data_IF_008355286396
#
_entry.id   IF_008355286396
#
_cell.length_a   1.000
_cell.length_b   1.000
_cell.length_c   1.000
_cell.angle_alpha   90.00
_cell.angle_beta   90.00
_cell.angle_gamma   90.00
#
_symmetry.space_group_name_H-M   'P 1'
#
loop_
_entity.id
_entity.type
_entity.pdbx_description
1 polymer ?
#
# COMPACT_ATOMS: atom_id res chain seq x y z
N UNK A 1 -40.75 -20.28 -24.41
CA UNK A 1 -39.72 -20.51 -25.35
C UNK A 1 -38.11 -19.68 -24.37
N UNK A 2 -37.65 -20.50 -23.29
CA UNK A 2 -36.48 -19.78 -22.57
C UNK A 2 -35.30 -20.71 -23.06
N UNK A 3 -34.63 -20.37 -23.68
CA UNK A 3 -33.30 -21.34 -23.61
C UNK A 3 -32.82 -21.82 -22.31
N UNK A 4 -32.02 -22.67 -22.13
CA UNK A 4 -31.60 -23.24 -20.88
C UNK A 4 -29.75 -22.58 -21.37
N UNK A 5 -29.69 -22.22 -19.77
CA UNK A 5 -28.26 -21.25 -19.80
C UNK A 5 -27.05 -22.08 -20.29
N UNK A 6 -26.08 -21.82 -21.27
CA UNK A 6 -24.65 -22.98 -21.17
C UNK A 6 -24.19 -22.63 -19.63
N UNK A 7 -24.41 -23.90 -19.20
CA UNK A 7 -22.99 -23.75 -17.74
C UNK A 7 -21.78 -24.11 -18.58
N UNK A 8 -20.79 -23.53 -18.21
CA UNK A 8 -19.59 -23.50 -18.90
C UNK A 8 -19.19 -24.75 -17.83
N UNK A 9 -19.27 -25.78 -18.35
CA UNK A 9 -18.48 -27.02 -17.74
C UNK A 9 -17.24 -27.10 -18.03
N UNK A 10 -15.89 -26.81 -17.42
CA UNK A 10 -14.51 -26.71 -17.13
C UNK A 10 -14.73 -28.36 -18.03
N UNK A 11 -13.20 -28.46 -18.82
CA UNK A 11 -13.26 -29.56 -19.81
C UNK A 11 -13.03 -30.61 -18.95
N UNK A 12 -13.73 -32.05 -18.62
CA UNK A 12 -13.58 -33.15 -17.92
C UNK A 12 -12.93 -33.81 -18.93
N UNK A 13 -12.38 -33.50 -20.06
CA UNK A 13 -11.61 -34.67 -21.05
C UNK A 13 -9.78 -34.90 -20.17
N UNK A 14 -9.51 -34.54 -19.23
CA UNK A 14 -8.60 -34.68 -18.82
C UNK A 14 -9.01 -35.34 -16.94
N UNK A 15 -9.16 -36.40 -16.62
CA UNK A 15 -9.21 -36.97 -15.57
C UNK A 15 -7.68 -36.51 -14.47
N UNK A 16 -7.00 -35.62 -14.14
CA UNK A 16 -5.89 -35.49 -13.04
C UNK A 16 -5.64 -36.94 -12.74
N UNK A 17 -4.86 -37.77 -13.30
CA UNK A 17 -4.68 -39.32 -12.93
C UNK A 17 -4.17 -39.53 -11.73
N UNK A 18 -4.48 -40.08 -10.44
CA UNK A 18 -3.23 -40.25 -9.39
C UNK A 18 -1.87 -39.93 -9.52
N UNK A 19 -1.54 -40.39 -10.69
CA UNK A 19 0.09 -40.63 -11.06
C UNK A 19 0.29 -39.05 -10.91
N UNK A 20 -0.08 -37.74 -11.45
CA UNK A 20 -0.04 -36.62 -11.54
C UNK A 20 0.30 -35.93 -10.25
N UNK A 21 -0.64 -36.30 -9.61
CA UNK A 21 -1.02 -35.67 -8.02
C UNK A 21 0.38 -36.31 -7.44
N UNK A 22 0.87 -37.56 -7.60
CA UNK A 22 2.20 -37.80 -7.17
C UNK A 22 3.60 -36.78 -7.40
N UNK A 23 3.40 -36.74 -8.23
CA UNK A 23 5.17 -36.21 -9.28
C UNK A 23 4.21 -34.46 -9.17
N UNK A 24 3.19 -33.81 -8.37
CA UNK A 24 3.02 -32.39 -8.60
C UNK A 24 4.40 -31.55 -7.12
N UNK A 25 5.00 -30.90 -7.75
CA UNK A 25 5.36 -30.42 -6.51
C UNK A 25 4.69 -28.81 -6.30
N UNK A 26 4.00 -28.64 -5.04
CA UNK A 26 3.37 -27.32 -4.62
C UNK A 26 4.78 -26.28 -4.72
N UNK A 27 4.26 -24.87 -5.30
CA UNK A 27 4.79 -23.56 -4.65
C UNK A 27 4.94 -23.56 -3.60
N UNK A 28 5.15 -22.29 -3.07
CA UNK A 28 5.64 -22.01 -1.76
C UNK A 28 4.15 -21.42 -1.73
N UNK A 29 3.61 -21.26 -0.30
CA UNK A 29 1.96 -20.89 0.11
C UNK A 29 2.23 -19.68 -0.72
N UNK A 30 3.09 -18.32 -0.60
CA UNK A 30 2.68 -16.63 -0.92
C UNK A 30 2.41 -16.83 -2.75
N UNK A 31 3.60 -17.93 -3.11
CA UNK A 31 3.63 -17.86 -4.78
C UNK A 31 1.89 -18.91 -5.28
N UNK A 32 1.39 -19.77 -4.66
CA UNK A 32 -0.05 -20.47 -4.66
C UNK A 32 -1.29 -19.28 -4.85
N UNK A 33 -1.00 -18.33 -3.56
CA UNK A 33 -1.92 -17.21 -3.54
C UNK A 33 -1.50 -15.67 -4.10
N UNK A 34 -0.59 -15.99 -5.34
CA UNK A 34 -0.39 -15.03 -5.91
C UNK A 34 0.16 -13.51 -5.42
N UNK A 35 0.05 -13.71 -3.60
CA UNK A 35 0.76 -12.31 -3.40
C UNK A 35 2.27 -11.93 -3.04
N UNK A 36 2.86 -12.91 -3.67
CA UNK A 36 4.79 -12.76 -3.41
C UNK A 36 5.12 -12.76 -4.63
N UNK A 37 6.55 -12.39 -5.36
CA UNK A 37 7.09 -12.59 -6.36
C UNK A 37 8.80 -13.28 -5.17
N UNK A 38 9.17 -14.11 -4.83
CA UNK A 38 10.40 -14.69 -4.41
C UNK A 38 11.89 -14.49 -5.06
N UNK A 39 11.49 -14.38 -6.67
CA UNK A 39 12.87 -13.78 -7.54
C UNK A 39 13.39 -12.44 -6.99
N UNK A 40 12.47 -11.54 -7.26
CA UNK A 40 12.45 -9.63 -6.02
C UNK A 40 12.84 -10.32 -4.82
N UNK A 41 11.93 -10.53 -4.22
CA UNK A 41 12.00 -10.47 -2.55
C UNK A 41 13.51 -11.22 -2.25
N UNK A 42 13.97 -12.39 -3.06
CA UNK A 42 15.10 -12.42 -2.36
C UNK A 42 16.27 -11.60 -2.25
N UNK A 43 16.43 -10.80 -3.77
CA UNK A 43 17.19 -9.83 -4.00
C UNK A 43 17.21 -8.61 -2.64
N UNK A 44 15.97 -8.03 -2.49
CA UNK A 44 15.60 -7.52 -1.39
C UNK A 44 16.01 -7.90 0.04
N UNK A 45 15.75 -9.45 0.04
CA UNK A 45 16.06 -9.36 1.55
C UNK A 45 17.45 -9.64 2.12
N UNK A 46 18.37 -10.25 0.81
CA UNK A 46 19.52 -10.83 0.71
C UNK A 46 20.77 -9.56 1.01
N UNK A 47 21.34 -9.99 2.08
CA UNK A 47 22.22 -8.85 3.05
C UNK A 47 23.65 -9.23 2.88
N UNK A 48 24.54 -8.13 2.48
CA UNK A 48 26.03 -9.02 2.41
C UNK A 48 26.58 -9.34 3.62
N UNK A 49 27.04 -10.66 3.72
CA UNK A 49 27.64 -11.05 5.00
C UNK A 49 28.44 -10.42 5.73
N UNK A 50 29.24 -9.82 5.44
CA UNK A 50 30.22 -8.77 5.91
C UNK A 50 29.59 -8.04 6.96
N UNK A 51 27.79 -7.59 6.97
CA UNK A 51 27.42 -7.13 7.39
C UNK A 51 26.74 -7.30 9.03
N UNK A 52 26.64 -8.49 8.75
CA UNK A 52 26.34 -9.76 9.68
C UNK A 52 24.83 -9.33 10.05
N UNK A 53 24.41 -9.07 11.57
CA UNK A 53 23.47 -8.39 11.72
C UNK A 53 22.40 -7.34 11.67
N UNK A 54 22.80 -6.63 10.64
CA UNK A 54 22.19 -5.23 10.11
C UNK A 54 21.58 -5.39 9.27
N UNK A 55 20.42 -5.34 9.70
CA UNK A 55 18.70 -5.36 9.43
C UNK A 55 19.11 -4.54 7.62
N UNK A 56 18.32 -5.59 7.08
CA UNK A 56 18.19 -4.58 5.38
C UNK A 56 16.67 -4.11 5.63
N UNK A 57 16.38 -2.63 5.71
CA UNK A 57 15.12 -2.22 5.53
C UNK A 57 14.44 -2.31 4.44
N UNK A 58 13.44 -2.43 3.95
CA UNK A 58 12.31 -2.29 3.21
C UNK A 58 11.28 -1.56 3.30
N UNK A 59 10.94 -0.64 2.09
CA UNK A 59 9.66 0.29 2.56
C UNK A 59 8.61 -0.70 1.36
N UNK A 60 8.19 -1.30 2.05
CA UNK A 60 6.69 -1.71 1.63
C UNK A 60 5.67 -1.07 1.25
N UNK A 61 5.03 -0.53 0.18
CA UNK A 61 4.20 -0.24 -0.49
C UNK A 61 2.67 -0.56 -1.22
N UNK A 62 1.98 -0.83 -0.41
CA UNK A 62 0.84 -2.10 -1.32
C UNK A 62 -0.23 -0.89 -1.49
N UNK A 63 -1.46 -0.98 -2.33
CA UNK A 63 -2.32 -1.07 -2.64
C UNK A 63 -3.86 -1.90 -2.51
N UNK A 64 -4.16 -1.23 -1.71
CA UNK A 64 -5.75 -2.07 -1.45
C UNK A 64 -7.03 -1.26 -2.73
N UNK A 65 -8.11 -2.04 -3.01
CA UNK A 65 -8.90 -1.21 -3.64
C UNK A 65 -9.28 0.28 -2.79
N UNK A 66 -8.95 0.68 -1.63
CA UNK A 66 -9.40 1.52 -0.76
C UNK A 66 -8.59 2.18 -0.07
N UNK A 67 -7.76 1.75 0.12
CA UNK A 67 -7.00 1.72 0.87
C UNK A 67 -5.05 1.73 0.73
N UNK A 68 -4.15 2.85 1.21
CA UNK A 68 -2.95 2.98 0.55
C UNK A 68 -2.42 2.32 1.91
N UNK A 69 -1.47 1.37 1.89
CA UNK A 69 -0.83 0.83 3.14
C UNK A 69 0.73 1.12 2.80
N UNK A 70 1.87 1.81 3.47
CA UNK A 70 3.08 2.39 3.60
C UNK A 70 3.96 1.75 4.94
N UNK A 71 4.80 0.80 4.79
CA UNK A 71 5.39 0.00 5.94
C UNK A 71 6.96 -0.23 5.82
N UNK A 72 8.06 0.05 7.10
CA UNK A 72 9.41 -0.01 6.92
C UNK A 72 9.43 -1.36 7.88
N UNK A 73 9.71 -2.26 6.72
CA UNK A 73 9.82 -3.78 7.27
C UNK A 73 11.47 -4.40 7.15
N UNK A 74 11.64 -5.01 8.11
CA UNK A 74 13.03 -5.72 8.07
C UNK A 74 13.16 -7.26 8.16
N UNK A 75 13.46 -8.27 7.75
CA UNK A 75 13.37 -9.71 7.35
C UNK A 75 14.09 -10.53 8.60
N UNK A 76 13.78 -11.16 9.35
CA UNK A 76 14.06 -12.03 10.24
C UNK A 76 13.50 -14.00 9.77
N UNK A 77 14.34 -14.90 10.88
CA UNK A 77 14.18 -16.11 9.86
C UNK A 77 12.63 -16.13 10.72
N UNK A 78 12.09 -15.76 11.24
CA UNK A 78 10.84 -16.40 12.19
C UNK A 78 9.50 -15.73 11.16
N UNK A 79 10.35 -14.56 10.72
CA UNK A 79 9.23 -13.65 10.26
C UNK A 79 9.96 -11.94 9.93
N UNK A 80 8.89 -11.55 9.33
CA UNK A 80 9.05 -9.98 8.62
C UNK A 80 8.72 -9.00 9.65
N UNK A 81 9.48 -8.22 10.15
CA UNK A 81 8.98 -7.15 11.32
C UNK A 81 9.01 -5.85 10.85
N UNK A 82 7.71 -5.07 11.19
CA UNK A 82 7.17 -3.99 11.18
C UNK A 82 8.15 -3.04 12.31
N UNK A 83 8.63 -1.97 11.64
CA UNK A 83 9.53 -1.22 12.55
C UNK A 83 8.51 0.02 12.65
N UNK A 84 8.26 0.31 11.63
CA UNK A 84 6.80 1.81 11.49
C UNK A 84 5.49 1.06 10.23
N UNK A 85 4.58 1.91 10.53
CA UNK A 85 3.72 1.77 9.62
C UNK A 85 2.68 2.85 9.42
N UNK A 86 1.90 3.20 7.96
CA UNK A 86 1.21 4.57 7.83
C UNK A 86 0.47 3.96 6.84
N UNK A 87 -1.03 4.43 7.25
CA UNK A 87 -2.27 3.83 5.83
C UNK A 87 -2.74 5.08 5.70
N UNK A 88 -3.36 5.25 4.43
CA UNK A 88 -4.02 6.35 3.91
C UNK A 88 -5.39 6.90 4.78
N UNK A 89 -6.06 5.76 5.18
CA UNK A 89 -7.40 5.65 6.37
C UNK A 89 -6.87 6.90 7.30
N UNK A 90 -5.71 6.85 7.76
CA UNK A 90 -4.98 7.78 8.92
C UNK A 90 -5.60 9.09 7.97
N UNK A 91 -4.75 9.61 6.84
CA UNK A 91 -4.69 11.00 6.43
C UNK A 91 -6.20 12.00 6.62
N UNK A 92 -7.38 11.12 7.08
CA UNK A 92 -8.50 11.97 7.66
C UNK A 92 -8.03 12.90 9.09
N UNK A 93 -7.26 12.43 9.65
CA UNK A 93 -6.65 12.92 11.11
C UNK A 93 -5.97 14.57 10.81
N UNK A 94 -5.28 14.38 9.46
CA UNK A 94 -4.48 15.04 8.71
C UNK A 94 -5.28 16.65 7.66
N UNK A 95 -6.61 16.38 7.74
CA UNK A 95 -7.43 17.18 6.76
C UNK A 95 -7.64 16.45 5.23
N UNK A 96 -7.30 15.36 4.93
CA UNK A 96 -7.39 14.93 3.81
C UNK A 96 -8.63 13.90 3.77
N UNK A 97 -9.83 14.45 3.58
CA UNK A 97 -11.27 13.48 3.89
C UNK A 97 -11.47 12.48 2.96
N UNK A 98 -11.24 13.00 1.80
CA UNK A 98 -11.44 12.04 0.37
C UNK A 98 -10.60 11.83 -0.08
N UNK A 99 -10.52 11.11 -1.38
CA UNK A 99 -9.44 10.62 -2.24
C UNK A 99 -8.27 10.00 -1.93
N UNK A 100 -8.43 9.29 -0.46
CA UNK A 100 -7.38 8.49 0.26
C UNK A 100 -6.95 7.14 -0.59
N UNK A 101 -6.49 6.96 -2.02
CA UNK A 101 -6.15 6.07 -3.38
C UNK A 101 -5.49 6.98 -3.86
N UNK A 102 -5.76 8.27 -4.52
CA UNK A 102 -4.78 8.91 -5.26
C UNK A 102 -3.07 9.13 -5.29
N UNK A 103 -3.06 9.66 -6.38
CA UNK A 103 -1.22 10.05 -5.76
C UNK A 103 -0.46 10.44 -4.70
N UNK A 104 -1.51 12.02 -4.74
CA UNK A 104 -1.33 12.75 -3.74
C UNK A 104 -1.29 12.28 -1.86
N UNK A 105 -2.75 11.35 -2.34
CA UNK A 105 -2.35 10.76 -0.54
C UNK A 105 -1.43 9.29 -0.93
N UNK A 106 -1.04 9.00 -2.05
CA UNK A 106 0.37 7.96 -1.67
C UNK A 106 1.30 8.94 -1.20
N UNK A 107 1.57 10.11 -2.09
CA UNK A 107 2.83 11.09 -1.49
C UNK A 107 2.26 10.95 0.02
N UNK A 108 1.04 11.65 0.61
CA UNK A 108 1.27 12.30 2.32
C UNK A 108 1.39 10.56 3.06
N UNK A 109 1.00 9.56 2.28
CA UNK A 109 1.18 8.46 3.33
C UNK A 109 2.60 7.86 3.50
N UNK A 110 3.20 8.08 2.29
CA UNK A 110 4.96 8.22 1.90
C UNK A 110 5.55 9.21 3.26
N UNK A 111 5.19 10.66 2.85
CA UNK A 111 5.65 11.48 3.90
C UNK A 111 5.72 10.84 5.42
N UNK A 112 4.02 10.53 5.86
CA UNK A 112 3.88 10.50 6.95
C UNK A 112 4.24 9.54 7.63
N UNK A 113 4.73 8.05 6.55
CA UNK A 113 5.62 7.12 7.16
C UNK A 113 7.11 7.69 7.53
N UNK A 114 7.29 8.46 6.41
CA UNK A 114 8.99 8.87 6.93
C UNK A 114 9.17 9.73 8.35
N UNK A 115 8.28 10.29 8.28
CA UNK A 115 8.23 11.39 9.90
C UNK A 115 8.00 10.50 11.33
N UNK A 116 7.15 9.45 10.92
CA UNK A 116 7.21 8.15 12.21
C UNK A 116 8.07 7.69 12.50
N UNK A 117 8.95 7.46 11.40
CA UNK A 117 9.95 6.30 11.06
C UNK A 117 11.40 7.14 12.18
N UNK A 118 11.47 8.42 11.39
CA UNK A 118 12.73 9.33 11.77
C UNK A 118 12.50 9.83 13.37
N UNK A 119 10.90 9.83 13.58
CA UNK A 119 10.79 10.57 15.10
C UNK A 119 11.09 9.19 16.26
N UNK A 120 10.65 8.13 15.68
CA UNK A 120 10.47 6.91 16.47
C UNK A 120 12.31 6.51 16.50
N UNK A 121 13.31 6.93 15.85
CA UNK A 121 14.90 7.22 15.69
C UNK A 121 15.31 8.52 16.61
N UNK A 122 14.68 9.20 16.54
CA UNK A 122 15.18 10.74 17.18
C UNK A 122 16.01 11.19 15.71
N UNK A 123 15.57 10.99 14.76
CA UNK A 123 16.41 11.37 13.80
C UNK A 123 15.82 13.01 12.87
N UNK A 124 14.67 12.94 13.21
CA UNK A 124 13.64 13.90 12.54
C UNK A 124 14.34 15.09 12.94
N UNK A 125 15.19 15.87 13.64
CA UNK A 125 15.54 17.44 13.39
C UNK A 125 16.63 17.44 12.38
N UNK A 126 17.43 16.26 12.68
CA UNK A 126 18.52 16.31 11.88
C UNK A 126 18.59 15.88 9.92
N UNK A 127 17.16 15.41 9.84
CA UNK A 127 16.55 14.72 8.31
C UNK A 127 15.43 15.41 7.92
N UNK A 128 14.73 16.71 7.77
CA UNK A 128 13.86 17.45 8.06
C UNK A 128 13.74 17.31 6.70
N UNK A 129 14.65 16.62 5.34
CA UNK A 129 14.24 16.53 3.93
C UNK A 129 13.78 17.62 3.14
N UNK A 130 13.04 17.69 2.39
CA UNK A 130 12.66 18.63 1.44
C UNK A 130 11.11 19.08 2.08
N UNK A 131 11.10 20.39 2.89
CA UNK A 131 10.07 21.09 3.68
C UNK A 131 8.96 21.59 2.61
N UNK A 132 9.25 22.31 1.49
CA UNK A 132 8.20 22.24 0.27
C UNK A 132 8.42 21.83 -1.12
N UNK A 133 7.82 21.05 -1.55
CA UNK A 133 7.56 19.87 -2.64
C UNK A 133 7.46 20.85 -3.62
N UNK A 134 8.80 20.89 -4.23
CA UNK A 134 8.76 22.20 -5.41
C UNK A 134 8.93 21.32 -6.56
N UNK A 135 8.38 19.84 -6.60
CA UNK A 135 8.68 18.43 -7.46
C UNK A 135 10.66 17.97 -7.76
N UNK A 136 11.33 18.67 -7.31
CA UNK A 136 12.82 18.68 -7.48
C UNK A 136 13.34 17.21 -7.20
N UNK A 137 14.16 16.48 -8.01
CA UNK A 137 14.53 15.23 -7.89
C UNK A 137 15.83 16.15 -6.75
N UNK A 138 15.31 14.93 -5.44
CA UNK A 138 16.73 15.40 -4.80
C UNK A 138 16.69 14.35 -3.70
N UNK A 139 18.06 13.92 -3.86
CA UNK A 139 18.10 12.82 -2.41
C UNK A 139 18.56 13.28 -1.02
N UNK A 140 17.85 12.54 -0.17
CA UNK A 140 18.79 12.93 1.20
C UNK A 140 20.04 12.45 1.48
N UNK A 141 20.76 13.30 1.52
CA UNK A 141 22.61 13.35 1.35
C UNK A 141 22.70 12.77 2.97
N UNK A 142 23.83 13.09 3.02
CA UNK A 142 24.38 12.82 4.72
C UNK A 142 24.85 14.22 5.37
N UNK A 143 24.76 14.30 6.31
CA UNK A 143 24.55 15.41 7.44
C UNK A 143 26.10 15.28 8.54
N UNK A 144 26.51 16.85 7.99
CA UNK A 144 27.66 16.72 9.05
C UNK A 144 27.32 16.97 10.17
N UNK A 145 27.51 16.52 11.61
CA UNK A 145 26.83 17.01 12.47
C UNK A 145 28.13 17.19 13.74
N UNK A 146 27.77 17.63 14.78
CA UNK A 146 29.08 18.59 15.91
C UNK A 146 29.79 16.63 15.89
N UNK A 147 29.21 15.51 16.18
CA UNK A 147 29.37 14.23 16.65
C UNK A 147 30.20 13.88 15.73
N UNK A 148 30.59 13.91 14.33
CA UNK A 148 30.60 13.41 12.88
C UNK A 148 29.74 13.42 11.80
N UNK A 149 29.79 12.65 10.67
CA UNK A 149 29.11 12.36 9.55
C UNK A 149 27.96 11.41 10.21
N UNK A 150 26.68 11.43 10.28
CA UNK A 150 25.81 11.01 10.42
C UNK A 150 24.60 10.67 9.05
N UNK A 151 24.70 9.16 8.63
CA UNK A 151 24.49 8.90 7.38
C UNK A 151 22.77 8.60 7.73
N UNK A 152 21.58 9.66 6.74
CA UNK A 152 20.43 9.24 6.78
C UNK A 152 19.86 7.81 6.72
N UNK A 153 18.77 7.45 7.28
CA UNK A 153 17.87 6.25 7.43
C UNK A 153 17.97 5.95 6.41
N UNK A 154 18.71 4.28 6.09
CA UNK A 154 18.14 3.84 4.36
C UNK A 154 17.39 2.66 4.72
N UNK A 155 16.61 2.37 3.05
CA UNK A 155 15.36 1.84 2.90
C UNK A 155 15.15 1.61 1.61
N UNK A 156 15.80 0.21 1.49
CA UNK A 156 14.76 -0.18 -0.37
C UNK A 156 13.05 -0.10 -1.04
N UNK A 157 12.66 0.25 -1.78
CA UNK A 157 11.59 -0.11 -2.47
C UNK A 157 11.02 -1.18 -2.33
N UNK A 158 9.97 -2.01 -2.04
CA UNK A 158 9.40 -2.72 -1.91
C UNK A 158 8.19 -2.85 -2.81
N UNK A 159 8.22 -2.72 -4.67
CA UNK A 159 6.72 -3.17 -5.27
C UNK A 159 5.81 -4.57 -5.02
N UNK A 160 5.98 -5.50 -4.60
CA UNK A 160 5.51 -6.59 -4.32
C UNK A 160 5.32 -6.76 -6.18
N UNK A 161 4.23 -6.96 -6.44
CA UNK A 161 3.57 -7.68 -7.39
C UNK A 161 3.41 -6.36 -8.87
N UNK A 162 3.21 -5.25 -7.93
CA UNK A 162 2.54 -4.30 -8.56
C UNK A 162 3.43 -3.41 -10.27
N UNK A 163 3.30 -3.45 -10.99
CA UNK A 163 4.15 -3.41 -12.30
C UNK A 163 4.27 -1.62 -12.31
N UNK A 164 5.82 -2.08 -12.52
CA UNK A 164 6.90 -0.55 -12.51
C UNK A 164 6.38 0.33 -13.57
N UNK A 165 5.53 0.84 -13.92
CA UNK A 165 5.38 2.12 -15.08
C UNK A 165 5.68 3.19 -14.66
N UNK A 166 5.62 4.23 -15.67
CA UNK A 166 5.90 5.84 -15.07
C UNK A 166 4.58 6.01 -14.92
N UNK A 167 4.93 7.15 -13.90
CA UNK A 167 3.42 7.61 -12.96
C UNK A 167 2.34 6.86 -12.28
N UNK A 168 3.25 5.54 -11.84
CA UNK A 168 2.66 4.77 -10.93
C UNK A 168 2.57 5.09 -9.15
N UNK A 169 1.61 5.40 -8.54
CA UNK A 169 1.20 5.70 -7.36
C UNK A 169 1.91 5.39 -6.23
N UNK A 170 2.66 4.12 -6.84
CA UNK A 170 3.49 3.67 -5.97
C UNK A 170 4.96 3.95 -5.49
N UNK A 171 5.35 4.68 -6.64
CA UNK A 171 6.49 5.95 -6.86
C UNK A 171 6.47 7.73 -6.15
N UNK A 172 4.72 7.63 -6.22
CA UNK A 172 4.67 8.71 -5.49
C UNK A 172 4.56 8.61 -3.85
N UNK A 173 4.45 7.73 -2.91
CA UNK A 173 4.65 6.78 -2.05
C UNK A 173 6.14 6.94 -1.52
N UNK A 174 6.91 6.51 -2.46
CA UNK A 174 8.27 6.29 -2.52
C UNK A 174 8.84 7.88 -2.46
N UNK A 175 8.46 9.01 -3.54
CA UNK A 175 9.15 10.36 -3.62
C UNK A 175 8.51 11.13 -2.11
N UNK A 176 7.06 10.88 -1.00
CA UNK A 176 7.11 11.48 -0.44
C UNK A 176 7.52 10.91 1.16
N UNK A 177 7.90 9.41 1.27
CA UNK A 177 9.19 8.81 2.07
C UNK A 177 10.19 9.44 1.74
N UNK A 178 10.80 10.41 0.39
CA UNK A 178 12.45 10.72 0.32
C UNK A 178 12.02 11.91 1.25
N UNK A 179 11.21 12.41 0.69
CA UNK A 179 11.07 14.11 0.84
C UNK A 179 10.98 14.20 2.33
N UNK A 180 10.35 13.36 2.86
CA UNK A 180 10.25 13.11 4.52
C UNK A 180 11.70 12.95 5.09
N UNK A 181 12.56 12.50 4.50
CA UNK A 181 13.80 12.32 5.40
C UNK A 181 14.51 11.36 4.82
N UNK A 182 14.01 10.47 4.68
CA UNK A 182 14.64 8.55 4.49
C UNK A 182 14.96 8.96 3.35
N UNK A 183 16.54 8.24 3.23
CA UNK A 183 17.14 7.92 1.66
C UNK A 183 16.74 6.81 1.35
N UNK A 184 15.73 6.83 0.23
CA UNK A 184 15.67 5.75 -0.83
C UNK A 184 16.52 6.24 -1.81
N UNK A 185 17.03 5.05 -2.30
CA UNK A 185 17.70 5.08 -3.45
C UNK A 185 16.90 4.38 -4.98
N UNK A 186 16.67 5.61 -5.77
CA UNK A 186 15.91 5.42 -6.86
C UNK A 186 16.42 6.63 -8.23
N UNK A 187 15.99 6.56 -9.24
CA UNK A 187 15.74 7.59 -10.25
C UNK A 187 14.85 8.44 -10.53
N UNK A 188 14.98 9.64 -11.47
CA UNK A 188 13.69 10.03 -11.82
C UNK A 188 12.57 9.76 -12.59
N UNK A 189 13.46 8.78 -13.19
CA UNK A 189 12.93 8.22 -15.04
C UNK A 189 11.47 7.29 -14.63
N UNK A 190 10.81 7.48 -13.55
CA UNK A 190 9.56 6.68 -13.16
C UNK A 190 8.35 7.75 -12.58
N UNK A 191 8.92 8.55 -12.17
CA UNK A 191 8.21 9.83 -12.13
C UNK A 191 6.77 10.42 -12.96
N UNK A 192 5.62 10.83 -12.90
CA UNK A 192 4.64 11.49 -13.65
C UNK A 192 5.70 12.70 -14.08
N UNK A 193 5.30 13.09 -15.66
CA UNK A 193 6.10 14.17 -15.82
C UNK A 193 7.38 13.92 -16.46
N UNK A 194 8.20 12.41 -16.05
CA UNK A 194 9.22 12.34 -17.21
C UNK A 194 8.82 12.13 -18.58
N UNK A 195 9.64 12.70 -19.63
CA UNK A 195 9.69 12.74 -20.41
C UNK A 195 10.84 11.26 -21.19
N UNK A 196 10.64 10.28 -21.89
CA UNK A 196 11.27 9.51 -22.31
C UNK A 196 12.54 9.49 -23.61
N UNK A 197 11.87 10.44 -24.15
CA UNK A 197 12.86 11.13 -25.48
C UNK A 197 13.95 12.26 -25.00
N UNK A 198 13.60 13.33 -23.90
CA UNK A 198 14.50 14.31 -23.67
C UNK A 198 15.31 13.60 -22.59
N UNK A 199 14.64 12.24 -22.15
CA UNK A 199 15.45 12.15 -20.77
C UNK A 199 15.01 13.16 -19.62
N UNK A 200 14.38 14.03 -19.41
CA UNK A 200 14.47 14.85 -18.71
C UNK A 200 12.69 14.80 -17.95
N UNK A 201 13.09 15.36 -16.24
CA UNK A 201 11.84 15.35 -15.60
C UNK A 201 11.24 17.00 -15.79
N UNK A 202 9.67 16.84 -16.04
CA UNK A 202 9.39 18.08 -15.74
C UNK A 202 8.62 18.32 -13.97
N UNK A 203 9.85 19.27 -13.12
CA UNK A 203 9.16 19.22 -12.04
C UNK A 203 7.59 20.26 -11.86
N UNK A 204 7.63 20.83 -12.58
CA UNK A 204 5.84 21.44 -12.74
C UNK A 204 4.71 20.31 -12.71
N UNK A 205 4.87 19.62 -13.87
CA UNK A 205 3.79 17.96 -13.46
C UNK A 205 4.22 17.42 -12.21
N UNK A 206 5.51 17.14 -12.00
CA UNK A 206 5.63 16.53 -10.58
C UNK A 206 4.95 16.98 -9.29
N UNK A 207 4.99 18.30 -9.11
CA UNK A 207 4.30 19.14 -7.96
C UNK A 207 2.83 19.12 -8.25
N UNK A 208 2.02 19.05 -9.60
CA UNK A 208 0.67 18.28 -9.58
C UNK A 208 0.31 17.64 -9.42
N UNK A 209 0.97 16.54 -9.35
CA UNK A 209 0.74 15.38 -9.54
C UNK A 209 0.54 15.20 -7.71
N UNK A 210 1.48 15.95 -6.76
CA UNK A 210 1.95 15.88 -5.49
C UNK A 210 0.64 16.81 -4.83
N UNK A 211 0.35 17.45 -5.05
CA UNK A 211 -1.08 18.37 -4.81
C UNK A 211 -2.39 18.28 -5.27
N UNK A 212 -2.31 17.33 -6.36
CA UNK A 212 -3.41 16.44 -6.82
C UNK A 212 -4.51 17.60 -7.77
N UNK A 213 -3.27 18.31 -8.47
CA UNK A 213 -4.03 19.25 -9.77
C UNK A 213 -4.26 18.32 -10.76
N UNK A 214 -4.11 17.17 -11.24
CA UNK A 214 -4.90 15.99 -12.01
C UNK A 214 -6.05 15.64 -11.29
N UNK A 215 -6.57 15.69 -10.34
CA UNK A 215 -7.79 15.66 -9.59
C UNK A 215 -8.48 16.99 -10.20
N UNK A 216 -7.92 18.22 -9.65
CA UNK A 216 -8.76 19.26 -9.51
C UNK A 216 -9.20 19.64 -11.15
N UNK A 217 -8.20 19.56 -12.19
CA UNK A 217 -8.42 19.57 -13.87
C UNK A 217 -9.45 18.91 -13.92
N UNK A 218 -9.34 17.80 -13.75
CA UNK A 218 -10.75 16.56 -13.78
C UNK A 218 -12.09 16.87 -13.15
N UNK A 219 -11.93 17.30 -12.23
CA UNK A 219 -12.89 18.08 -11.55
C UNK A 219 -13.89 18.96 -12.27
N UNK A 220 -12.90 20.18 -12.91
CA UNK A 220 -13.66 21.23 -13.50
C UNK A 220 -13.99 20.60 -15.20
N UNK A 221 -13.05 20.11 -15.96
CA UNK A 221 -13.42 19.62 -16.80
C UNK A 221 -15.04 18.91 -16.73
N UNK A 222 -14.81 17.83 -16.03
CA UNK A 222 -16.60 16.83 -15.66
C UNK A 222 -17.74 18.18 -15.48
N UNK A 223 -17.26 19.04 -14.89
CA UNK A 223 -18.37 19.89 -14.23
C UNK A 223 -18.88 20.97 -15.28
N UNK A 224 -18.03 20.84 -16.80
CA UNK A 224 -18.38 21.63 -17.62
C UNK A 224 -19.04 20.92 -18.94
N UNK A 225 -18.00 19.35 -19.31
CA UNK A 225 -18.84 18.62 -19.46
C UNK A 225 -20.32 17.91 -19.68
N UNK A 226 -19.92 17.02 -18.14
CA UNK A 226 -21.01 16.28 -18.02
C UNK A 226 -20.84 16.35 -16.44
N UNK A 227 -21.98 16.64 -16.05
CA UNK A 227 -22.58 17.05 -14.43
C UNK A 227 -22.88 15.65 -14.04
N UNK A 228 -23.50 15.02 -14.84
CA UNK A 228 -24.26 13.33 -14.26
C UNK A 228 -22.93 12.29 -13.70
N UNK A 229 -22.28 12.62 -14.22
CA UNK A 229 -20.53 11.74 -14.18
C UNK A 229 -19.91 12.44 -13.20
N UNK A 230 -20.06 13.75 -13.48
CA UNK A 230 -19.38 14.41 -12.36
C UNK A 230 -19.85 14.43 -10.44
N UNK A 231 -21.45 14.35 -10.50
CA UNK A 231 -22.48 14.06 -9.38
C UNK A 231 -21.95 12.70 -8.88
N UNK A 232 -21.78 11.97 -9.64
CA UNK A 232 -21.63 10.02 -9.44
C UNK A 232 -20.19 10.01 -9.14
N UNK A 233 -19.30 10.25 -9.34
CA UNK A 233 -18.08 10.65 -9.07
C UNK A 233 -17.52 10.89 -7.98
N UNK A 234 -17.67 12.76 -7.60
CA UNK A 234 -17.29 13.45 -6.58
C UNK A 234 -18.52 13.48 -5.57
N UNK A 235 -19.71 12.68 -5.58
CA UNK A 235 -20.75 12.75 -5.13
C UNK A 235 -20.05 13.10 -3.71
N UNK A 236 -19.37 12.33 -2.68
CA UNK A 236 -18.53 13.30 -1.22
C UNK A 236 -17.69 14.41 -1.63
N UNK A 237 -17.42 14.66 -2.40
CA UNK A 237 -16.57 15.85 -2.38
C UNK A 237 -17.51 17.16 -2.48
N UNK A 238 -19.00 16.93 -3.08
CA UNK A 238 -20.20 17.56 -3.38
C UNK A 238 -20.24 17.69 -1.86
N UNK A 239 -20.56 16.86 -1.00
CA UNK A 239 -21.36 16.18 0.36
C UNK A 239 -20.58 17.03 1.40
N UNK A 240 -19.04 17.49 0.92
CA UNK A 240 -18.36 17.97 1.75
C UNK A 240 -17.85 19.67 2.12
N UNK A 241 -18.68 19.99 0.73
CA UNK A 241 -18.23 21.61 -0.10
C UNK A 241 -16.85 21.89 -0.61
N UNK A 242 -16.21 20.89 -0.95
CA UNK A 242 -15.10 20.75 -1.41
C UNK A 242 -14.77 21.18 -2.76
N UNK A 243 -13.99 22.38 -3.48
CA UNK A 243 -13.74 21.79 -4.89
C UNK A 243 -12.54 22.31 -4.96
N UNK A 244 -12.68 22.34 -6.34
CA UNK A 244 -11.38 21.98 -7.26
C UNK A 244 -9.99 22.72 -6.94
N UNK A 245 -10.33 24.05 -6.29
CA UNK A 245 -9.25 24.75 -5.82
C UNK A 245 -8.74 24.87 -4.58
N UNK A 246 -9.42 24.43 -3.74
CA UNK A 246 -9.36 23.89 -2.49
C UNK A 246 -7.98 22.73 -2.59
N UNK A 247 -8.32 21.99 -2.91
CA UNK A 247 -7.67 20.24 -3.43
C UNK A 247 -5.80 21.02 -3.09
N UNK A 248 -5.18 21.99 -3.59
CA UNK A 248 -4.03 22.49 -3.78
C UNK A 248 -3.46 22.28 -2.09
N UNK A 249 -4.69 23.82 -1.36
CA UNK A 249 -4.60 23.78 -0.01
C UNK A 249 -4.61 22.82 1.27
N UNK A 250 -5.66 21.85 0.40
CA UNK A 250 -5.95 20.67 1.30
C UNK A 250 -4.65 20.22 1.66
N UNK A 251 -4.14 19.44 1.01
CA UNK A 251 -2.58 18.92 0.69
C UNK A 251 -1.92 19.81 1.29
N UNK A 252 -1.46 20.94 0.91
CA UNK A 252 -0.52 21.50 1.44
C UNK A 252 -0.39 21.97 3.35
N UNK A 253 -1.77 22.11 3.69
CA UNK A 253 -2.31 21.90 5.21
C UNK A 253 -1.47 20.42 6.03
N UNK A 254 -2.42 19.47 5.15
CA UNK A 254 -2.03 18.01 5.77
C UNK A 254 -0.38 17.75 5.76
N UNK A 255 0.44 18.46 5.02
CA UNK A 255 1.60 18.30 4.78
C UNK A 255 2.23 18.67 6.08
N UNK A 256 1.78 19.72 5.87
CA UNK A 256 2.35 20.26 7.64
C UNK A 256 2.19 19.90 8.89
N UNK A 257 0.75 19.34 9.07
CA UNK A 257 -0.09 18.58 9.65
C UNK A 257 0.65 17.47 10.30
N UNK A 258 1.41 16.79 9.31
CA UNK A 258 1.99 15.49 8.94
C UNK A 258 3.23 15.84 9.58
N UNK A 259 4.27 16.81 9.45
CA UNK A 259 5.25 17.17 10.03
C UNK A 259 5.44 17.78 11.71
N UNK A 260 4.35 18.47 11.57
CA UNK A 260 4.13 18.60 13.88
C UNK A 260 3.86 17.56 14.38
N UNK A 261 2.93 16.56 13.98
CA UNK A 261 2.64 15.11 14.80
C UNK A 261 2.31 14.26 13.84
N UNK A 262 3.32 13.85 13.78
CA UNK A 262 2.94 12.12 12.70
C UNK A 262 2.34 11.11 13.54
N UNK A 263 2.14 11.35 15.14
CA UNK A 263 1.62 10.08 15.73
C UNK A 263 -0.14 10.63 15.79
N UNK A 264 -0.67 11.26 15.76
CA UNK A 264 -1.86 12.46 15.84
C UNK A 264 -2.81 11.25 15.83
N UNK A 265 -3.60 11.14 17.36
CA UNK A 265 -4.39 9.90 17.16
C UNK A 265 -6.27 10.54 16.64
N UNK A 266 -6.90 9.79 16.36
CA UNK A 266 -8.63 10.26 15.86
C UNK A 266 -9.10 10.32 17.47
N UNK A 267 -9.92 11.58 17.39
CA UNK A 267 -10.68 11.48 18.46
C UNK A 267 -12.29 11.31 18.25
N UNK A 268 -12.19 10.53 17.12
CA UNK A 268 -13.57 10.34 17.02
C UNK A 268 -13.70 8.60 16.70
N UNK A 269 -12.52 8.38 17.32
CA UNK A 269 -12.17 6.39 17.31
C UNK A 269 -13.58 5.88 18.44
N UNK A 270 -14.19 5.72 17.85
CA UNK A 270 -14.98 4.85 19.12
C UNK A 270 -13.70 3.16 19.53
N UNK A 271 -14.31 2.97 20.36
CA UNK A 271 -13.45 2.12 21.51
C UNK A 271 -13.78 1.36 20.82
N UNK A 272 -12.48 0.52 20.55
CA UNK A 272 -12.00 -0.79 19.80
C UNK A 272 -12.67 -2.14 20.96
N UNK A 273 -13.32 -2.94 19.90
CA UNK A 273 -13.72 -4.26 20.59
C UNK A 273 -12.56 -4.91 21.32
N UNK A 274 -12.61 -5.99 22.04
CA UNK A 274 -11.44 -6.38 22.65
C UNK A 274 -11.10 -7.92 21.67
N UNK A 275 -9.75 -7.95 21.79
CA UNK A 275 -9.29 -9.23 21.24
C UNK A 275 -10.29 -10.66 21.72
N UNK A 276 -10.38 -10.73 22.67
CA UNK A 276 -11.51 -12.00 22.93
C UNK A 276 -13.08 -11.96 22.89
N UNK A 277 -13.41 -10.95 23.00
CA UNK A 277 -14.92 -10.36 22.15
C UNK A 277 -14.78 -10.68 20.21
N UNK A 278 -13.26 -10.04 19.62
CA UNK A 278 -13.50 -10.53 18.35
C UNK A 278 -13.57 -11.94 17.75
N UNK A 279 -13.24 -12.32 18.98
CA UNK A 279 -12.77 -14.19 18.90
C UNK A 279 -13.83 -14.68 18.87
N UNK A 280 -14.42 -14.55 19.87
CA UNK A 280 -15.84 -15.40 20.53
C UNK A 280 -17.00 -14.90 19.10
N UNK A 281 -17.39 -13.31 18.93
CA UNK A 281 -17.87 -13.62 17.83
C UNK A 281 -17.34 -13.92 16.36
N UNK A 282 -16.18 -13.55 16.17
CA UNK A 282 -15.80 -14.85 14.49
C UNK A 282 -15.94 -16.10 14.64
N UNK A 283 -15.94 -16.99 15.78
CA UNK A 283 -15.88 -18.21 16.26
C UNK A 283 -17.38 -18.38 15.81
N UNK A 284 -18.48 -18.01 15.92
CA UNK A 284 -20.14 -18.11 15.68
C UNK A 284 -20.08 -18.45 14.36
N UNK A 285 -19.20 -18.01 13.22
CA UNK A 285 -19.88 -18.16 12.11
C UNK A 285 -18.61 -19.05 11.01
N UNK A 286 -17.68 -19.53 12.20
CA UNK A 286 -16.58 -20.42 11.95
C UNK A 286 -17.35 -22.16 11.63
N UNK A 287 -17.37 -22.96 10.72
CA UNK A 287 -17.96 -24.12 10.57
C UNK A 287 -16.82 -25.78 11.41
N UNK A 288 -17.17 -25.80 12.33
CA UNK A 288 -15.91 -26.99 12.68
C UNK A 288 -15.81 -27.84 11.59
N UNK A 289 -14.83 -28.65 11.45
CA UNK A 289 -14.52 -29.96 11.06
C UNK A 289 -15.15 -31.00 11.95
N UNK A 290 -15.58 -32.12 11.04
CA UNK A 290 -16.55 -32.99 11.70
C UNK A 290 -15.76 -34.49 12.42
N UNK A 291 -16.19 -34.53 13.54
CA UNK A 291 -15.43 -35.69 13.77
C UNK A 291 -15.47 -36.96 13.06
N UNK A 292 -14.51 -37.86 13.55
CA UNK A 292 -14.57 -39.06 12.72
C UNK A 292 -15.69 -39.94 12.90
N UNK A 293 -16.38 -39.80 13.97
CA UNK A 293 -17.62 -40.66 14.10
C UNK A 293 -18.87 -40.64 13.35
N UNK A 294 -18.66 -38.87 13.58
CA UNK A 294 -20.36 -37.99 12.55
C UNK A 294 -19.79 -38.43 11.56
N UNK A 295 -18.77 -38.56 10.54
CA UNK A 295 -18.42 -38.83 9.13
C UNK A 295 -18.71 -39.99 8.73
N UNK A 296 -18.23 -41.26 9.97
CA UNK A 296 -18.96 -42.56 10.19
C UNK A 296 -20.46 -42.70 9.54
N UNK A 297 -21.04 -42.09 10.50
CA UNK A 297 -22.34 -42.42 10.92
C UNK A 297 -23.32 -41.61 9.47
N UNK A 298 -22.79 -40.39 9.25
CA UNK A 298 -23.32 -39.73 7.98
C UNK A 298 -23.23 -40.58 6.58
N UNK A 299 -22.08 -41.17 6.49
CA UNK A 299 -21.74 -42.51 5.42
C UNK A 299 -22.96 -43.31 5.45
N UNK A 300 -22.57 -44.16 6.60
CA UNK A 300 -23.90 -45.04 7.09
C UNK A 300 -25.46 -44.87 6.30
N UNK A 301 -25.56 -43.68 7.26
CA UNK A 301 -27.31 -43.34 7.32
C UNK A 301 -27.19 -42.99 5.25
N UNK A 302 -25.99 -42.08 4.38
CA UNK A 302 -26.35 -42.25 2.91
C UNK A 302 -26.22 -43.56 2.01
N UNK A 303 -25.66 -44.55 3.07
CA UNK A 303 -25.66 -45.72 2.27
C UNK A 303 -26.96 -46.52 2.08
N UNK A 304 -27.45 -46.31 3.46
CA UNK A 304 -29.21 -47.04 3.72
C UNK A 304 -30.16 -46.03 2.96
N UNK A 305 -29.53 -44.84 2.84
CA UNK A 305 -30.51 -43.87 1.88
C UNK A 305 -30.94 -44.18 0.87
N UNK A 306 -29.31 -44.81 0.03
CA UNK A 306 -29.48 -44.75 -1.45
C UNK A 306 -29.58 -45.97 -1.89
N UNK A 307 -30.12 -47.13 -0.72
CA UNK A 307 -30.30 -48.64 -0.73
C UNK A 307 -31.73 -49.31 -0.46
N UNK A 308 -31.85 -47.86 -0.23
CA UNK A 308 -33.48 -48.50 0.16
C UNK A 308 -34.06 -47.53 -1.46
#
# INVERSE_FOLDING_TARGET
MIAPAALCFGHLSFPQARQEQRVLQTKYRRRREGKTDYYARKRLITQAKNKYNAPKYRLVVRFTNRDIITQIVYSEITGDKVFASAYSHELKRYGITQGLTNWAAAYATGLLLARRTLKKLGLDEQFTGVEEPDGEYKLTEAVETDDGTRRPFKAFLDVGLVRTSTGARVFGAMKGASDGGIFIPHSENRFPGYDIESEELDAETLRNYIFGGHVSEYMETLADDDEERYRSQFAKYIENEIDAGDLEEIYAEAHKAIREDPFKKDEDEKPKKSKEEWKAESKKYKKAKLSREEKKARVEQKIRELAA
#
